data_IF_010023031389
#
_entry.id   IF_010023031389
#
_cell.length_a   1.000
_cell.length_b   1.000
_cell.length_c   1.000
_cell.angle_alpha   90.00
_cell.angle_beta   90.00
_cell.angle_gamma   90.00
#
_symmetry.space_group_name_H-M   'P 1'
#
loop_
_entity.id
_entity.type
_entity.pdbx_description
1 polymer ?
#
# COMPACT_ATOMS: atom_id res chain seq x y z
N UNK A 1 16.43 3.76 -5.66
CA UNK A 1 15.45 4.15 -4.94
C UNK A 1 15.03 3.32 -4.02
N UNK A 2 15.00 3.94 -2.47
CA UNK A 2 13.70 3.14 -1.74
C UNK A 2 12.19 2.65 -1.88
N UNK A 3 11.57 3.39 -2.59
CA UNK A 3 10.61 3.68 -3.19
C UNK A 3 10.10 2.06 -4.33
N UNK A 4 10.66 2.20 -5.04
CA UNK A 4 10.79 1.08 -6.10
C UNK A 4 11.22 -0.10 -5.41
N UNK A 5 12.00 -0.66 -4.52
CA UNK A 5 12.55 -1.48 -3.71
C UNK A 5 10.68 -1.69 -2.95
N UNK A 6 10.25 -1.52 -2.44
CA UNK A 6 9.13 -1.29 -1.69
C UNK A 6 8.06 -2.08 -2.32
N UNK A 7 8.13 -1.11 -3.62
CA UNK A 7 6.79 -1.53 -4.43
C UNK A 7 6.66 -3.10 -4.88
N UNK A 8 8.35 -3.63 -5.67
CA UNK A 8 8.36 -4.57 -5.94
C UNK A 8 8.42 -5.83 -4.93
N UNK A 9 8.04 -5.64 -3.74
CA UNK A 9 7.93 -6.39 -2.52
C UNK A 9 6.49 -6.70 -2.64
N UNK A 10 5.67 -5.29 -2.69
CA UNK A 10 4.63 -5.21 -2.58
C UNK A 10 4.25 -6.68 -3.85
N UNK A 11 4.27 -5.86 -4.90
CA UNK A 11 4.25 -7.04 -6.26
C UNK A 11 4.27 -8.82 -5.77
N UNK A 12 5.61 -8.95 -5.40
CA UNK A 12 5.77 -10.38 -4.70
C UNK A 12 4.60 -11.28 -3.92
N UNK A 13 4.25 -10.53 -2.94
CA UNK A 13 3.76 -10.60 -2.00
C UNK A 13 1.80 -10.46 -2.53
N UNK A 14 1.82 -10.18 -3.43
CA UNK A 14 0.66 -9.95 -3.80
C UNK A 14 0.52 -11.74 -4.78
N UNK A 15 1.51 -11.84 -5.54
CA UNK A 15 1.73 -12.39 -6.77
C UNK A 15 1.55 -13.76 -5.41
N UNK A 16 2.28 -14.04 -4.69
CA UNK A 16 2.09 -14.81 -3.15
C UNK A 16 0.61 -15.08 -2.72
N UNK A 17 -0.09 -14.06 -2.51
CA UNK A 17 -1.65 -14.12 -2.65
C UNK A 17 -2.11 -15.08 -3.28
N UNK A 18 -1.84 -15.23 -4.89
CA UNK A 18 -2.57 -16.36 -5.70
C UNK A 18 -2.60 -17.88 -5.60
N UNK A 19 -0.94 -18.07 -4.87
CA UNK A 19 -0.72 -19.03 -4.78
C UNK A 19 -1.43 -20.07 -3.14
N UNK A 20 -1.92 -19.30 -2.57
CA UNK A 20 -1.85 -19.37 -1.06
C UNK A 20 -3.65 -20.40 -1.22
N UNK A 21 -4.08 -21.29 -0.17
CA UNK A 21 -4.66 -22.18 -0.76
C UNK A 21 -6.08 -21.99 0.34
N UNK A 22 -5.93 -21.25 1.27
CA UNK A 22 -6.83 -20.66 1.76
C UNK A 22 -7.30 -19.30 1.63
N UNK A 23 -8.61 -18.65 2.03
CA UNK A 23 -9.15 -17.71 1.88
C UNK A 23 -8.20 -15.86 2.88
N UNK A 24 -8.44 -16.48 3.30
CA UNK A 24 -7.45 -15.79 5.06
C UNK A 24 -6.15 -15.26 4.68
N UNK A 25 -5.66 -16.34 4.03
CA UNK A 25 -4.06 -16.36 3.73
C UNK A 25 -3.80 -15.34 2.32
N UNK A 26 -5.31 -15.66 1.62
CA UNK A 26 -4.73 -14.90 0.54
C UNK A 26 -4.76 -13.49 1.15
N UNK A 27 -6.04 -13.17 1.41
CA UNK A 27 -6.48 -11.23 1.87
C UNK A 27 -5.43 -11.24 2.57
N UNK A 28 -4.77 -11.81 3.93
CA UNK A 28 -3.20 -11.43 4.65
C UNK A 28 -2.15 -11.00 3.55
N UNK A 29 -2.02 -11.62 2.73
CA UNK A 29 -1.01 -11.15 1.82
C UNK A 29 -1.43 -10.45 1.03
N UNK A 30 -2.77 -10.64 0.18
CA UNK A 30 -3.08 -9.06 -0.12
C UNK A 30 -2.98 -7.54 0.78
N UNK A 31 -3.08 -7.81 1.73
CA UNK A 31 -3.10 -6.96 2.51
C UNK A 31 -1.78 -6.16 2.86
N UNK A 32 -1.18 -7.14 2.96
CA UNK A 32 0.50 -7.11 3.44
C UNK A 32 1.29 -6.25 1.55
N UNK A 33 0.76 -6.86 0.87
CA UNK A 33 1.01 -6.33 -0.31
C UNK A 33 0.66 -4.77 -0.55
N UNK A 34 -0.58 -4.36 0.18
CA UNK A 34 -1.00 -3.10 0.29
C UNK A 34 -0.05 -1.86 0.86
N UNK A 35 -0.02 -2.59 2.42
CA UNK A 35 1.25 -2.18 3.35
C UNK A 35 2.16 -1.72 2.57
N UNK A 36 3.17 -2.26 1.56
CA UNK A 36 4.32 -2.36 1.06
C UNK A 36 4.03 -1.07 0.05
N UNK A 37 3.03 -1.06 -0.90
CA UNK A 37 2.39 0.15 -1.67
C UNK A 37 2.34 1.31 -0.58
N UNK A 38 1.57 1.32 -0.04
CA UNK A 38 1.45 2.81 1.08
C UNK A 38 3.09 3.25 1.67
N UNK A 39 3.77 2.11 2.07
CA UNK A 39 5.31 2.73 2.22
C UNK A 39 6.30 2.83 1.23
N UNK A 40 5.64 2.58 0.04
CA UNK A 40 6.82 3.36 -1.17
C UNK A 40 6.13 4.50 -1.13
N UNK A 41 4.70 4.83 -1.35
CA UNK A 41 4.41 6.19 -1.51
C UNK A 41 4.80 7.06 -0.40
N UNK A 42 5.12 6.70 0.73
CA UNK A 42 5.45 7.70 1.55
C UNK A 42 7.05 7.86 1.28
N UNK A 43 7.38 6.94 1.44
CA UNK A 43 9.19 7.24 0.41
C UNK A 43 9.70 8.14 -0.44
N UNK A 44 8.56 7.84 -1.29
CA UNK A 44 8.51 8.50 -2.57
C UNK A 44 8.17 10.37 -1.95
N UNK A 45 7.36 10.54 -1.21
CA UNK A 45 6.93 11.77 -0.34
C UNK A 45 7.94 12.54 0.50
N UNK A 46 8.49 11.64 0.80
CA UNK A 46 9.78 12.35 2.18
C UNK A 46 10.73 13.02 1.39
N UNK A 47 11.02 13.10 -0.35
CA UNK A 47 11.57 13.87 -0.55
C UNK A 47 10.72 15.87 -0.77
N UNK A 48 9.31 15.75 -0.97
CA UNK A 48 8.93 16.86 -0.87
C UNK A 48 8.41 17.19 0.53
N UNK A 49 8.42 16.49 1.14
CA UNK A 49 8.42 17.52 2.75
C UNK A 49 10.06 17.75 3.54
N UNK A 50 10.06 18.97 4.26
CA UNK A 50 11.38 18.83 5.45
C UNK A 50 10.83 17.84 6.71
N UNK A 51 12.26 17.55 7.23
CA UNK A 51 11.73 16.06 7.99
C UNK A 51 10.80 16.64 9.36
N UNK A 52 9.64 16.09 8.86
CA UNK A 52 8.61 15.71 9.95
C UNK A 52 8.91 14.54 10.75
N UNK A 53 9.17 15.05 12.08
CA UNK A 53 9.62 13.58 12.85
C UNK A 53 8.43 13.10 12.59
N UNK A 54 8.61 11.43 12.68
CA UNK A 54 7.32 10.54 12.17
C UNK A 54 6.81 10.43 13.46
N UNK A 55 5.30 10.56 13.42
CA UNK A 55 4.54 10.09 14.75
C UNK A 55 4.37 8.73 15.13
N UNK A 56 5.05 8.00 15.67
CA UNK A 56 5.56 6.69 16.36
C UNK A 56 3.69 5.84 16.27
N UNK A 57 2.85 6.61 15.73
CA UNK A 57 1.56 5.72 16.11
C UNK A 57 0.30 5.97 15.27
N UNK A 58 0.13 6.96 14.41
CA UNK A 58 -0.21 6.50 13.13
C UNK A 58 -0.17 5.62 12.18
N UNK A 59 -1.36 5.07 11.81
CA UNK A 59 -1.30 4.06 11.29
C UNK A 59 -1.11 4.44 9.26
N UNK A 60 -0.25 3.46 8.77
CA UNK A 60 0.55 3.68 7.50
C UNK A 60 -0.18 4.45 6.49
N UNK A 61 -1.68 4.13 6.67
CA UNK A 61 -3.15 4.48 5.94
C UNK A 61 -3.18 5.94 6.61
N UNK A 62 -3.05 6.21 7.87
CA UNK A 62 -3.44 7.82 8.36
C UNK A 62 -2.25 8.52 7.84
N UNK A 63 -0.92 7.94 7.81
CA UNK A 63 -0.28 8.85 7.37
C UNK A 63 -0.14 9.12 5.53
N UNK A 64 0.14 7.83 4.77
CA UNK A 64 -0.56 8.22 3.52
C UNK A 64 -1.26 9.33 3.04
N UNK A 65 -2.84 9.10 3.59
CA UNK A 65 -3.53 9.87 3.22
C UNK A 65 -3.55 11.52 3.24
N UNK A 66 -2.60 11.95 4.58
CA UNK A 66 -1.71 13.27 4.92
C UNK A 66 -1.13 13.84 4.00
N UNK A 67 0.36 12.85 3.64
CA UNK A 67 1.06 13.37 2.62
C UNK A 67 1.11 12.97 1.19
N UNK A 68 0.00 12.27 1.31
CA UNK A 68 -0.46 12.14 -0.73
C UNK A 68 -2.21 11.57 -0.82
N UNK A 69 -2.67 13.11 -0.12
CA UNK A 69 -4.42 12.74 -0.52
C UNK A 69 -4.98 12.09 -1.28
N UNK A 70 -4.22 12.26 -2.60
CA UNK A 70 -4.89 11.28 -4.05
C UNK A 70 -5.47 9.81 -3.66
N UNK A 71 -4.34 9.46 -2.58
CA UNK A 71 -4.67 7.94 -2.20
C UNK A 71 -5.88 8.18 -0.79
N UNK A 72 -6.47 8.96 -0.95
CA UNK A 72 -7.55 9.13 0.43
C UNK A 72 -8.36 8.18 0.83
N UNK A 73 -9.03 7.96 -0.35
CA UNK A 73 -9.79 6.57 -0.30
C UNK A 73 -9.60 5.43 -0.24
N UNK A 74 -8.54 4.94 -0.99
CA UNK A 74 -7.29 3.60 -1.02
C UNK A 74 -6.91 3.28 0.80
N UNK A 75 -6.71 4.72 1.68
CA UNK A 75 -6.32 5.17 3.11
C UNK A 75 -7.39 4.61 3.80
N UNK A 76 -8.65 4.81 3.67
CA UNK A 76 -10.08 4.97 4.28
C UNK A 76 -10.30 3.14 4.01
N UNK A 77 -10.67 2.65 2.52
CA UNK A 77 -10.47 1.30 2.42
C UNK A 77 -10.10 0.25 2.95
N UNK A 78 -8.94 0.34 3.01
CA UNK A 78 -7.35 -0.29 3.73
C UNK A 78 -7.76 0.12 5.46
N UNK A 79 -7.58 0.86 5.78
CA UNK A 79 -8.35 0.98 7.12
C UNK A 79 -9.32 -0.01 7.73
N UNK A 80 -10.38 0.35 7.01
CA UNK A 80 -11.33 -0.06 7.10
C UNK A 80 -11.29 -1.67 7.36
N UNK A 81 -9.90 -2.46 7.09
CA UNK A 81 -9.87 -3.90 6.74
C UNK A 81 -8.57 -4.19 7.26
N UNK A 82 -8.64 -3.25 8.49
CA UNK A 82 -7.23 -3.53 9.48
C UNK A 82 -7.96 -4.65 10.38
N UNK A 83 -8.91 -4.60 10.82
CA UNK A 83 -9.21 -5.17 12.46
C UNK A 83 -9.78 -6.75 11.86
N UNK A 84 -10.14 -6.96 10.33
CA UNK A 84 -10.14 -8.10 9.73
C UNK A 84 -8.89 -9.32 9.94
N UNK A 85 -8.14 -7.84 9.39
CA UNK A 85 -6.35 -8.52 8.92
C UNK A 85 -5.70 -8.65 10.16
N UNK A 86 -6.00 -8.19 11.47
CA UNK A 86 -5.49 -8.24 12.81
C UNK A 86 -6.19 -9.86 13.60
N UNK A 87 -7.55 -9.98 13.23
CA UNK A 87 -8.09 -10.88 13.52
C UNK A 87 -7.69 -12.63 12.65
N UNK A 88 -7.54 -12.28 11.46
CA UNK A 88 -6.74 -13.63 10.71
C UNK A 88 -5.57 -14.04 11.09
N UNK A 89 -4.55 -12.67 11.30
CA UNK A 89 -3.38 -13.06 12.18
C UNK A 89 -3.51 -13.75 13.74
N UNK A 90 -4.28 -13.63 14.96
CA UNK A 90 -4.24 -13.57 15.33
C UNK A 90 -4.78 -15.32 15.02
N UNK A 91 -5.46 -15.92 14.31
CA UNK A 91 -5.70 -17.24 14.03
C UNK A 91 -7.54 -17.30 14.58
N UNK A 92 -8.28 -15.90 14.49
CA UNK A 92 -9.44 -16.38 14.74
C UNK A 92 -10.38 -16.32 13.39
N UNK A 93 -10.91 -16.88 12.99
CA UNK A 93 -11.69 -17.65 12.14
C UNK A 93 -13.01 -16.09 12.26
N UNK A 94 -12.89 -15.18 11.43
CA UNK A 94 -13.82 -14.56 10.49
C UNK A 94 -14.70 -14.72 9.15
N UNK A 95 -14.71 -16.13 8.76
CA UNK A 95 -15.60 -16.34 7.58
C UNK A 95 -15.09 -15.65 6.37
N UNK A 96 -13.62 -15.21 6.05
CA UNK A 96 -13.89 -14.41 4.67
C UNK A 96 -13.84 -15.82 3.64
N UNK A 97 -14.75 -15.36 2.78
CA UNK A 97 -15.29 -16.42 1.53
C UNK A 97 -13.91 -16.06 0.65
N UNK A 98 -14.22 -17.17 -0.45
CA UNK A 98 -13.06 -16.97 -1.57
C UNK A 98 -13.75 -15.80 -2.26
N UNK A 99 -14.35 -15.05 -2.36
CA UNK A 99 -15.11 -13.68 -3.00
C UNK A 99 -14.36 -12.71 -2.43
N UNK A 100 -14.55 -13.01 -1.27
CA UNK A 100 -14.32 -11.65 -0.49
C UNK A 100 -12.88 -11.14 -0.25
N UNK A 101 -11.94 -12.74 -0.38
CA UNK A 101 -10.44 -12.67 -0.90
C UNK A 101 -9.96 -11.98 -2.25
N UNK A 102 -11.05 -13.07 -3.03
CA UNK A 102 -10.29 -12.24 -4.76
C UNK A 102 -10.96 -10.64 -5.08
N UNK A 103 -11.76 -10.00 -4.33
CA UNK A 103 -12.60 -8.87 -4.43
C UNK A 103 -11.11 -7.88 -3.84
N UNK A 104 -10.89 -8.49 -2.61
CA UNK A 104 -9.91 -7.91 -1.78
C UNK A 104 -8.21 -7.50 -2.27
N UNK A 105 -7.88 -8.87 -2.87
CA UNK A 105 -6.79 -9.17 -4.27
C UNK A 105 -7.16 -8.19 -5.24
N UNK A 106 -8.27 -7.80 -5.70
CA UNK A 106 -8.31 -7.22 -6.58
C UNK A 106 -8.08 -6.04 -6.78
N UNK A 107 -8.61 -5.40 -5.37
CA UNK A 107 -8.93 -3.98 -5.20
C UNK A 107 -7.01 -3.89 -4.74
N UNK A 108 -6.53 -4.79 -4.28
CA UNK A 108 -4.97 -4.59 -3.69
C UNK A 108 -4.03 -4.41 -5.13
N UNK A 109 -4.60 -5.07 -5.99
CA UNK A 109 -4.13 -4.75 -6.93
C UNK A 109 -4.13 -3.43 -8.18
N UNK A 110 -5.22 -2.80 -7.97
CA UNK A 110 -5.91 -1.07 -8.51
C UNK A 110 -4.89 -0.42 -7.76
N UNK A 111 -5.05 -0.58 -6.59
CA UNK A 111 -3.72 0.18 -5.35
C UNK A 111 -2.49 0.24 -5.85
N UNK A 112 -2.06 -0.54 -5.97
CA UNK A 112 -0.62 -0.88 -6.40
C UNK A 112 -0.11 -0.22 -7.71
N UNK A 113 -1.31 -0.42 -8.81
CA UNK A 113 -1.26 -0.12 -10.24
C UNK A 113 -1.10 2.00 -10.03
N UNK A 114 -1.88 2.07 -9.24
CA UNK A 114 -2.22 3.69 -8.44
C UNK A 114 -0.88 4.09 -8.36
N UNK A 115 0.05 3.23 -7.23
CA UNK A 115 1.46 3.73 -6.75
C UNK A 115 2.10 3.68 -8.17
N UNK A 116 2.16 2.29 -9.12
CA UNK A 116 3.74 2.50 -10.12
C UNK A 116 3.13 3.80 -10.47
N UNK A 117 2.10 4.02 -10.73
CA UNK A 117 1.67 5.43 -11.72
C UNK A 117 2.39 6.63 -11.14
N UNK A 118 1.89 6.80 -9.96
CA UNK A 118 2.00 7.66 -9.21
C UNK A 118 4.02 8.42 -8.62
N UNK A 119 4.55 6.72 -8.86
CA UNK A 119 6.18 6.84 -8.73
C UNK A 119 6.94 7.07 -10.04
N UNK A 120 6.61 6.98 -11.47
CA UNK A 120 6.19 7.11 -12.39
C UNK A 120 6.68 8.84 -12.60
N UNK A 121 5.20 9.60 -12.09
CA UNK A 121 5.50 10.62 -12.16
C UNK A 121 6.40 11.33 -11.23
N UNK A 122 6.12 11.25 -10.31
CA UNK A 122 7.55 11.79 -9.27
C UNK A 122 8.83 11.33 -9.40
N UNK A 123 9.23 10.44 -10.28
CA UNK A 123 10.62 10.02 -10.85
C UNK A 123 10.45 11.45 -12.18
N UNK A 124 9.66 11.20 -12.63
CA UNK A 124 9.75 12.44 -14.03
C UNK A 124 10.11 13.75 -13.91
N UNK A 125 9.57 14.05 -12.87
CA UNK A 125 10.02 15.31 -12.35
C UNK A 125 11.39 15.80 -11.53
N UNK A 126 11.59 14.38 -10.84
CA UNK A 126 13.40 14.61 -10.43
C UNK A 126 13.97 14.70 -11.45
N UNK A 127 14.23 14.69 -12.69
CA UNK A 127 14.99 14.46 -13.81
C UNK A 127 14.91 15.52 -14.50
N UNK A 128 13.84 16.61 -14.19
CA UNK A 128 13.96 17.70 -14.51
C UNK A 128 13.85 19.30 -13.33
N UNK A 129 15.41 19.42 -12.75
CA UNK A 129 15.19 20.50 -12.29
C UNK A 129 15.23 21.87 -13.55
N UNK A 130 14.75 22.72 -13.03
CA UNK A 130 14.22 23.70 -14.36
C UNK A 130 16.07 24.74 -14.56
N UNK A 131 15.54 24.49 -16.33
CA UNK A 131 16.20 25.47 -17.00
C UNK A 131 15.44 26.74 -16.83
N UNK A 132 15.81 27.45 -15.90
CA UNK A 132 15.27 29.01 -15.46
C UNK A 132 16.54 29.70 -16.30
N UNK A 133 16.33 30.76 -17.27
CA UNK A 133 16.84 31.45 -18.30
C UNK A 133 17.56 32.72 -17.35
#
# INVERSE_FOLDING_TARGET
MRAGALLRRADGLLSESVGAGAPAERFRCAYLAALKGAAAVLAASEGQQAPARRPRSRSAWVLMARTAPQFGEWADYFAAHSALRAAIEAGVDRGVSDVDADRFYAEAGRFLTAVEDFLAEQGADDTYPGISA
#
